data_IF_361035103211
#
_entry.id   IF_361035103211
#
_cell.length_a   1.000
_cell.length_b   1.000
_cell.length_c   1.000
_cell.angle_alpha   90.00
_cell.angle_beta   90.00
_cell.angle_gamma   90.00
#
_symmetry.space_group_name_H-M   'P 1'
#
loop_
_entity.id
_entity.type
_entity.pdbx_description
1 polymer ?
#
# COMPACT_ATOMS: atom_id res chain seq x y z
N UNK A 1 -2.03 15.79 -3.04
CA UNK A 1 -1.37 15.48 -4.29
C UNK A 1 -0.81 13.65 -3.42
N UNK A 2 -1.39 12.63 -3.39
CA UNK A 2 -0.92 11.78 -3.25
C UNK A 2 0.25 11.27 -3.94
N UNK A 3 0.98 10.52 -3.13
CA UNK A 3 2.51 10.21 -3.55
C UNK A 3 2.80 9.57 -5.15
N UNK A 4 3.33 10.87 -6.30
CA UNK A 4 3.88 10.23 -7.46
C UNK A 4 3.00 9.68 -8.52
N UNK A 5 1.92 10.08 -7.78
CA UNK A 5 0.49 9.61 -9.37
C UNK A 5 -0.33 11.06 -9.48
N UNK A 6 0.29 12.12 -9.66
CA UNK A 6 -0.73 13.38 -9.76
C UNK A 6 -1.50 13.52 -11.61
N UNK A 7 -2.43 13.27 -12.08
CA UNK A 7 -3.00 13.26 -13.37
C UNK A 7 -2.76 15.06 -13.75
N UNK A 8 -2.18 15.66 -13.08
CA UNK A 8 -1.90 17.14 -13.65
C UNK A 8 -0.23 17.06 -13.71
N UNK A 9 0.60 15.87 -13.56
CA UNK A 9 1.72 15.73 -14.34
C UNK A 9 1.62 15.24 -15.62
N UNK A 10 2.67 15.24 -16.33
CA UNK A 10 2.93 14.49 -17.68
C UNK A 10 2.47 13.15 -17.67
N UNK A 11 1.66 13.44 -18.79
CA UNK A 11 0.94 11.46 -18.64
C UNK A 11 2.53 10.67 -18.98
N UNK A 12 2.17 9.56 -18.07
CA UNK A 12 3.13 8.46 -17.70
C UNK A 12 2.42 7.04 -17.23
N UNK A 13 3.69 6.09 -17.61
CA UNK A 13 2.99 4.74 -16.41
C UNK A 13 2.66 4.97 -15.44
N UNK A 14 3.43 5.72 -14.16
CA UNK A 14 3.26 6.03 -12.68
C UNK A 14 1.41 6.36 -12.47
N UNK A 15 0.98 7.77 -13.54
CA UNK A 15 -0.37 8.21 -13.42
C UNK A 15 -1.58 7.76 -14.23
N UNK A 16 -1.04 6.48 -15.30
CA UNK A 16 -1.75 5.87 -16.01
C UNK A 16 -2.27 6.94 -16.96
N UNK A 17 -1.45 7.56 -17.90
CA UNK A 17 -1.20 8.50 -18.61
C UNK A 17 -2.63 9.64 -18.45
N UNK A 18 -2.32 10.11 -17.36
CA UNK A 18 -3.70 11.02 -16.44
C UNK A 18 -4.78 10.41 -17.21
N UNK A 19 -4.96 9.41 -16.73
CA UNK A 19 -6.59 8.53 -16.81
C UNK A 19 -6.97 8.21 -15.46
N UNK A 20 -7.73 8.40 -15.24
CA UNK A 20 -8.27 7.81 -13.83
C UNK A 20 -8.68 5.94 -13.84
N UNK A 21 -7.70 5.87 -13.35
CA UNK A 21 -8.41 4.34 -13.44
C UNK A 21 -9.03 3.90 -12.23
N UNK A 22 -9.70 4.97 -11.64
CA UNK A 22 -11.05 4.33 -10.66
C UNK A 22 -10.49 3.78 -9.26
N UNK A 23 -11.38 2.89 -8.53
CA UNK A 23 -11.07 2.28 -7.29
C UNK A 23 -9.91 1.58 -7.32
N UNK A 24 -9.70 0.92 -8.61
CA UNK A 24 -8.36 -0.17 -8.70
C UNK A 24 -7.34 0.96 -8.62
N UNK A 25 -6.76 1.74 -8.80
CA UNK A 25 -5.78 3.36 -9.19
C UNK A 25 -6.21 3.46 -7.74
N UNK A 26 -6.80 4.04 -7.00
CA UNK A 26 -7.16 4.47 -5.75
C UNK A 26 -6.56 3.59 -4.57
N UNK A 27 -6.45 2.11 -4.82
CA UNK A 27 -6.48 1.00 -3.96
C UNK A 27 -4.69 1.00 -4.08
N UNK A 28 -4.55 1.18 -5.58
CA UNK A 28 -3.03 0.81 -5.65
C UNK A 28 -2.00 1.94 -5.82
N UNK A 29 -1.79 2.67 -4.36
CA UNK A 29 -1.25 4.08 -3.57
C UNK A 29 -0.25 3.15 -2.64
N UNK A 30 1.03 4.02 -2.78
CA UNK A 30 1.76 3.55 -1.56
C UNK A 30 1.34 3.94 -0.34
N UNK A 31 2.07 3.88 0.94
CA UNK A 31 1.28 4.09 2.12
C UNK A 31 1.41 5.66 2.35
N UNK A 32 0.38 6.07 2.30
CA UNK A 32 -0.13 7.23 2.71
C UNK A 32 1.08 8.24 3.77
N UNK A 33 1.91 7.90 4.33
CA UNK A 33 2.68 8.41 5.20
C UNK A 33 4.31 8.16 4.92
N UNK A 34 4.80 7.28 3.97
CA UNK A 34 5.72 7.09 3.02
C UNK A 34 6.55 6.02 3.55
N UNK A 35 7.33 5.32 3.17
CA UNK A 35 8.22 4.00 3.14
C UNK A 35 8.33 4.14 4.47
N UNK A 36 8.97 5.00 5.55
CA UNK A 36 9.99 4.94 6.73
C UNK A 36 8.39 4.41 7.70
N UNK A 37 7.34 5.33 7.61
CA UNK A 37 6.27 5.00 8.47
C UNK A 37 5.91 3.71 8.15
N UNK A 38 5.89 2.91 6.77
CA UNK A 38 5.37 1.92 6.53
C UNK A 38 6.59 0.83 7.01
N UNK A 39 7.62 1.17 6.95
CA UNK A 39 8.33 0.09 7.71
C UNK A 39 8.26 0.01 9.23
N UNK A 40 8.04 1.25 9.92
CA UNK A 40 7.74 1.14 11.55
C UNK A 40 6.47 0.26 11.40
N UNK A 41 5.68 0.78 11.17
CA UNK A 41 4.79 0.05 11.25
C UNK A 41 4.21 -1.25 11.19
N UNK A 42 4.66 -1.99 10.35
CA UNK A 42 5.12 -3.19 9.76
C UNK A 42 5.98 -3.92 10.46
N UNK A 43 6.74 -3.51 11.29
CA UNK A 43 7.70 -3.58 12.49
C UNK A 43 7.17 -3.80 13.73
N UNK A 44 6.21 -3.09 14.03
CA UNK A 44 5.17 -3.29 15.30
C UNK A 44 4.61 -3.86 15.34
N UNK A 45 3.98 -4.44 14.19
CA UNK A 45 2.49 -5.48 13.91
C UNK A 45 3.15 -6.57 14.24
N UNK A 46 4.28 -6.92 13.38
CA UNK A 46 5.36 -8.30 13.62
C UNK A 46 5.63 -8.68 14.87
N UNK A 47 6.44 -7.56 15.59
CA UNK A 47 6.42 -7.84 16.95
C UNK A 47 6.01 -8.12 18.60
N UNK A 48 4.37 -7.75 17.34
CA UNK A 48 3.89 -7.61 18.49
C UNK A 48 3.26 -9.05 18.83
N UNK A 49 3.70 -9.63 18.00
CA UNK A 49 3.01 -11.54 18.10
C UNK A 49 1.67 -11.48 17.72
N UNK A 50 0.94 -10.83 18.10
CA UNK A 50 -0.90 -10.99 18.20
C UNK A 50 -1.13 -10.75 16.85
N UNK A 51 -0.82 -10.93 16.04
CA UNK A 51 -0.90 -11.02 14.60
C UNK A 51 -2.65 -10.81 13.89
N UNK A 52 -2.51 -9.64 14.70
CA UNK A 52 -3.68 -9.20 14.36
C UNK A 52 -4.48 -9.26 12.63
N UNK A 53 -5.32 -10.08 12.68
CA UNK A 53 -6.43 -10.55 11.44
C UNK A 53 -5.79 -11.43 10.57
N UNK A 54 -4.94 -11.77 11.23
CA UNK A 54 -4.63 -13.44 10.41
C UNK A 54 -5.69 -14.35 11.36
N UNK A 55 -5.82 -15.59 10.52
CA UNK A 55 -5.95 -16.69 11.07
C UNK A 55 -5.35 -17.95 10.82
N UNK A 56 -4.78 -18.28 11.62
CA UNK A 56 -3.74 -19.50 11.64
C UNK A 56 -4.05 -21.36 11.99
N UNK A 57 -3.87 -21.79 10.31
CA UNK A 57 -4.24 -23.02 10.45
C UNK A 57 -3.44 -24.57 10.57
N UNK A 58 -3.30 -25.14 11.26
CA UNK A 58 -2.19 -25.96 11.53
C UNK A 58 -2.61 -27.37 10.44
N UNK A 59 -1.88 -27.15 9.41
CA UNK A 59 -1.92 -28.51 8.51
C UNK A 59 -0.73 -29.76 9.61
N UNK A 60 -1.62 -30.84 9.57
CA UNK A 60 -0.92 -32.09 10.13
C UNK A 60 -0.32 -32.79 9.04
N UNK A 61 1.23 -33.16 9.37
CA UNK A 61 1.75 -33.37 8.21
C UNK A 61 1.70 -34.81 8.50
#
# INVERSE_FOLDING_TARGET
SILGASADCTPGYYNNEGIDSGMKGRLNIGYPQGAMAYFAYIAEWRTSGAFEGLEFRTTTR
#
